data_IF_834206012728
#
_entry.id   IF_834206012728
#
_cell.length_a   1.000
_cell.length_b   1.000
_cell.length_c   1.000
_cell.angle_alpha   90.00
_cell.angle_beta   90.00
_cell.angle_gamma   90.00
#
_symmetry.space_group_name_H-M   'P 1'
#
loop_
_entity.id
_entity.type
_entity.pdbx_description
1 polymer ?
#
# COMPACT_ATOMS: atom_id res chain seq x y z
N UNK A 1 16.41 40.65 21.99
CA UNK A 1 15.85 40.52 20.64
C UNK A 1 16.60 38.77 21.00
N UNK A 2 15.22 38.12 20.94
CA UNK A 2 15.09 36.69 20.34
C UNK A 2 15.28 35.82 18.93
N UNK A 3 16.61 35.69 18.88
CA UNK A 3 16.39 35.24 17.13
C UNK A 3 15.46 33.70 16.94
N UNK A 4 14.72 34.19 16.21
CA UNK A 4 13.76 33.17 15.95
C UNK A 4 14.85 31.79 14.89
N UNK A 5 15.36 30.73 15.13
CA UNK A 5 15.91 29.76 14.42
C UNK A 5 14.68 29.34 13.38
N UNK A 6 14.97 29.61 12.47
CA UNK A 6 14.70 29.35 11.07
C UNK A 6 14.46 27.68 10.76
N UNK A 7 13.12 27.23 10.66
CA UNK A 7 13.20 25.64 11.16
C UNK A 7 12.99 25.58 9.28
N UNK A 8 14.50 25.23 9.69
CA UNK A 8 15.42 24.28 8.08
C UNK A 8 13.87 23.64 7.13
N UNK A 9 13.68 23.78 6.35
CA UNK A 9 12.68 23.19 5.42
C UNK A 9 13.07 21.48 5.57
N UNK A 10 12.54 20.90 5.37
CA UNK A 10 12.99 19.28 5.51
C UNK A 10 13.65 19.17 3.87
N UNK A 11 14.39 18.03 3.78
CA UNK A 11 15.39 17.42 2.47
C UNK A 11 13.77 17.38 1.74
N UNK A 12 14.07 17.95 0.17
CA UNK A 12 13.48 17.17 -0.57
C UNK A 12 14.15 15.76 -0.54
N UNK A 13 12.68 14.88 -0.52
CA UNK A 13 12.62 13.87 -1.12
C UNK A 13 13.42 13.36 -2.47
N UNK A 14 14.60 12.49 -2.71
CA UNK A 14 14.83 11.87 -3.69
C UNK A 14 13.35 12.28 -4.87
N UNK A 15 14.08 12.70 -6.14
CA UNK A 15 13.04 11.99 -7.00
C UNK A 15 12.79 10.74 -7.35
N UNK A 16 11.39 10.60 -7.00
CA UNK A 16 10.81 8.86 -7.24
C UNK A 16 10.98 8.49 -8.46
N UNK A 17 11.57 7.30 -8.99
CA UNK A 17 11.57 6.83 -10.31
C UNK A 17 10.32 5.91 -11.00
N UNK A 18 9.39 5.75 -9.37
CA UNK A 18 8.32 4.94 -9.73
C UNK A 18 7.37 5.44 -10.94
N UNK A 19 7.32 4.59 -10.99
CA UNK A 19 5.95 4.64 -12.40
C UNK A 19 4.40 4.37 -11.74
N UNK A 20 4.15 5.37 -11.37
CA UNK A 20 2.28 4.94 -10.54
C UNK A 20 1.45 5.30 -11.66
N UNK A 21 1.31 5.39 -12.54
CA UNK A 21 0.40 5.49 -13.61
C UNK A 21 -1.33 5.54 -13.33
N UNK A 22 -1.81 6.79 -13.09
CA UNK A 22 -2.73 7.04 -12.49
C UNK A 22 -3.57 7.25 -13.74
N UNK A 23 -5.23 6.69 -13.91
CA UNK A 23 -6.23 6.73 -14.62
C UNK A 23 -6.55 8.27 -14.88
N UNK A 24 -7.33 8.64 -15.41
CA UNK A 24 -8.31 10.31 -15.53
C UNK A 24 -9.19 10.17 -14.36
N UNK A 25 -9.19 11.14 -13.50
CA UNK A 25 -10.00 10.97 -12.61
C UNK A 25 -9.61 10.09 -11.43
N UNK A 26 -8.48 9.20 -11.39
CA UNK A 26 -7.58 8.39 -10.09
C UNK A 26 -7.17 9.59 -9.12
N UNK A 27 -7.18 10.13 -7.80
CA UNK A 27 -6.78 10.90 -6.63
C UNK A 27 -5.37 9.89 -6.45
N UNK A 28 -4.84 10.71 -6.18
CA UNK A 28 -3.43 9.75 -5.62
C UNK A 28 -3.60 9.26 -3.77
N UNK A 29 -4.60 9.52 -3.56
CA UNK A 29 -5.58 8.89 -2.26
C UNK A 29 -6.26 7.49 -2.64
N UNK A 30 -6.74 7.34 -3.57
CA UNK A 30 -7.22 6.22 -3.69
C UNK A 30 -6.61 4.86 -3.89
N UNK A 31 -6.90 4.12 -3.25
CA UNK A 31 -6.39 2.91 -3.02
C UNK A 31 -6.90 1.93 -3.91
N UNK A 32 -6.21 0.62 -4.28
CA UNK A 32 -7.11 0.05 -5.32
C UNK A 32 -6.59 -1.65 -3.96
N UNK A 33 -8.02 -2.23 -3.63
CA UNK A 33 -8.25 -3.47 -3.40
C UNK A 33 -8.74 -4.57 -4.48
N UNK A 34 -7.93 -5.56 -4.19
CA UNK A 34 -8.59 -7.16 -4.88
C UNK A 34 -9.58 -7.30 -4.25
N UNK A 35 -10.69 -7.94 -4.85
CA UNK A 35 -12.56 -8.54 -4.52
C UNK A 35 -12.40 -9.89 -5.15
N UNK A 36 -12.71 -11.07 -4.41
CA UNK A 36 -13.52 -12.33 -4.70
C UNK A 36 -14.37 -12.46 -3.96
N UNK A 37 -15.73 -12.80 -4.63
CA UNK A 37 -16.66 -13.28 -4.15
C UNK A 37 -17.46 -12.19 -3.36
N UNK A 38 -17.02 -11.01 -3.96
CA UNK A 38 -17.62 -10.03 -2.86
C UNK A 38 -16.92 -9.70 -1.81
N UNK A 39 -15.60 -10.39 -1.47
CA UNK A 39 -15.18 -10.02 -0.01
C UNK A 39 -13.47 -9.45 -0.01
N UNK A 40 -13.17 -8.77 0.33
CA UNK A 40 -11.88 -8.10 -0.01
C UNK A 40 -10.65 -9.60 -0.33
N UNK A 41 -9.74 -9.90 -0.85
CA UNK A 41 -9.07 -10.59 -1.38
C UNK A 41 -7.70 -10.34 0.50
N UNK A 42 -7.86 -10.98 1.10
CA UNK A 42 -6.70 -11.24 1.99
C UNK A 42 -5.97 -12.89 1.32
N UNK A 43 -4.54 -12.63 1.39
CA UNK A 43 -3.63 -13.36 0.88
C UNK A 43 -2.82 -13.12 1.96
N UNK A 44 -2.67 -14.56 2.17
CA UNK A 44 -1.56 -14.87 3.68
C UNK A 44 -0.39 -15.92 3.03
N UNK A 45 0.80 -15.44 2.87
CA UNK A 45 1.85 -15.44 2.23
C UNK A 45 2.49 -17.20 1.99
N UNK A 46 1.64 -17.58 3.39
CA UNK A 46 2.35 -18.84 3.76
C UNK A 46 0.94 -20.13 4.08
N UNK A 47 0.65 -21.04 3.22
CA UNK A 47 -0.23 -22.30 3.76
C UNK A 47 0.74 -22.76 5.11
N UNK A 48 1.61 -22.70 5.26
CA UNK A 48 2.12 -23.42 6.62
C UNK A 48 2.23 -22.25 7.88
N UNK A 49 2.16 -21.20 7.58
CA UNK A 49 1.91 -20.40 8.86
C UNK A 49 0.79 -20.81 10.10
N UNK A 50 1.44 -20.53 11.38
CA UNK A 50 0.79 -20.81 12.14
C UNK A 50 -0.05 -19.94 13.16
N UNK A 51 0.61 -18.67 12.84
CA UNK A 51 -0.26 -17.86 13.27
C UNK A 51 -1.65 -17.48 12.53
N UNK A 52 -2.13 -16.90 14.31
CA UNK A 52 -3.84 -16.11 13.75
C UNK A 52 -3.27 -15.16 12.69
N UNK A 53 -3.99 -15.43 11.57
CA UNK A 53 -4.20 -13.71 10.83
C UNK A 53 -5.48 -13.36 10.75
N UNK A 54 -6.51 -13.85 11.96
CA UNK A 54 -7.66 -13.23 11.77
C UNK A 54 -8.06 -12.19 11.68
N UNK A 55 -6.66 -11.20 12.25
CA UNK A 55 -6.56 -9.67 12.17
C UNK A 55 -5.99 -8.94 10.91
N UNK A 56 -5.73 -9.81 10.52
CA UNK A 56 -4.92 -9.30 8.48
C UNK A 56 -5.99 -8.52 7.90
N UNK A 57 -5.58 -7.94 7.30
CA UNK A 57 -6.83 -7.08 6.56
C UNK A 57 -6.21 -7.14 4.73
N UNK A 58 -6.83 -6.74 3.54
CA UNK A 58 -6.37 -7.38 2.44
C UNK A 58 -5.12 -6.77 1.99
N UNK A 59 -4.09 -6.95 1.04
CA UNK A 59 -3.39 -6.34 0.04
C UNK A 59 -3.91 -5.07 -0.44
N UNK A 60 -3.05 -4.04 -0.30
CA UNK A 60 -4.14 -2.44 -0.56
C UNK A 60 -3.13 -1.95 -1.40
N UNK A 61 -2.81 -1.81 -2.91
CA UNK A 61 -2.34 -1.13 -4.17
C UNK A 61 -2.13 0.70 -4.29
N UNK A 62 -0.75 0.90 -4.46
CA UNK A 62 -0.83 2.30 -4.56
C UNK A 62 -1.40 2.96 -5.46
N UNK A 63 -1.50 2.08 -6.95
CA UNK A 63 -2.03 2.43 -7.62
C UNK A 63 -2.18 1.45 -9.04
N UNK A 64 -2.99 1.57 -9.88
CA UNK A 64 -3.26 0.48 -11.04
C UNK A 64 -2.20 0.11 -11.93
N UNK A 65 -0.80 0.75 -11.60
CA UNK A 65 0.00 -0.24 -12.20
C UNK A 65 0.87 -0.84 -11.30
N UNK A 66 0.50 -0.77 -10.11
CA UNK A 66 1.23 -1.79 -9.15
C UNK A 66 0.35 -2.99 -9.16
N UNK A 67 -0.69 -2.73 -9.39
CA UNK A 67 -1.99 -4.34 -9.53
C UNK A 67 -1.42 -5.09 -10.77
N UNK A 68 -1.60 -4.19 -11.54
CA UNK A 68 -0.77 -4.65 -13.01
C UNK A 68 0.10 -5.78 -12.92
N UNK A 69 1.66 -5.11 -12.42
CA UNK A 69 2.76 -5.56 -12.22
C UNK A 69 2.61 -6.90 -11.42
N UNK A 70 1.96 -6.59 -9.57
CA UNK A 70 1.71 -7.48 -8.84
C UNK A 70 0.89 -8.81 -9.81
N UNK A 71 0.00 -8.90 -10.83
CA UNK A 71 -0.46 -9.85 -11.06
C UNK A 71 0.49 -10.68 -12.29
N UNK A 72 1.03 -9.52 -12.85
CA UNK A 72 2.29 -10.14 -13.72
C UNK A 72 3.41 -10.95 -12.96
N UNK A 73 3.71 -10.60 -11.95
CA UNK A 73 4.98 -10.94 -11.20
C UNK A 73 3.81 -12.66 -10.80
N UNK A 74 2.69 -12.41 -9.95
CA UNK A 74 2.46 -13.73 -9.34
C UNK A 74 1.19 -14.28 -9.62
N UNK A 75 0.68 -14.66 -11.61
CA UNK A 75 -0.39 -14.71 -12.04
C UNK A 75 -0.98 -16.10 -11.41
N UNK A 76 -0.47 -16.52 -10.69
CA UNK A 76 -1.48 -18.01 -9.86
C UNK A 76 -2.08 -17.55 -8.48
N UNK A 77 -1.50 -16.22 -7.76
CA UNK A 77 -2.52 -15.78 -6.48
C UNK A 77 -3.83 -15.39 -6.58
N UNK A 78 -4.52 -15.18 -5.81
CA UNK A 78 -5.48 -14.88 -5.63
C UNK A 78 -5.89 -13.47 -6.39
N UNK A 79 -5.20 -12.54 -5.90
CA UNK A 79 -5.13 -11.21 -6.53
C UNK A 79 -5.41 -11.09 -8.18
N UNK A 80 -4.99 -12.38 -8.89
CA UNK A 80 -4.65 -12.66 -9.97
C UNK A 80 -6.05 -12.56 -10.56
N UNK A 81 -7.07 -13.21 -9.49
CA UNK A 81 -8.38 -13.93 -10.33
C UNK A 81 -9.22 -12.98 -9.76
N UNK A 82 -9.14 -11.78 -9.15
CA UNK A 82 -9.99 -10.47 -8.63
C UNK A 82 -10.29 -9.49 -9.34
N UNK A 83 -11.51 -9.14 -8.75
CA UNK A 83 -12.07 -7.73 -9.19
C UNK A 83 -11.21 -6.86 -8.79
N UNK A 84 -10.45 -5.73 -8.91
CA UNK A 84 -10.15 -5.04 -8.69
C UNK A 84 -10.70 -3.04 -8.40
N UNK A 85 -11.13 -2.71 -7.14
CA UNK A 85 -11.89 -1.87 -6.86
C UNK A 85 -11.17 -1.06 -6.34
N UNK A 86 -11.09 0.57 -6.71
CA UNK A 86 -10.51 1.61 -6.23
C UNK A 86 -11.61 2.15 -4.46
N UNK A 87 -11.02 2.01 -3.43
CA UNK A 87 -11.27 2.12 -2.30
C UNK A 87 -10.78 3.62 -1.31
N UNK A 88 -11.78 4.02 -0.90
CA UNK A 88 -11.14 5.51 -0.31
C UNK A 88 -10.71 4.68 1.18
N UNK A 89 -9.87 6.31 1.10
CA UNK A 89 -9.11 5.86 2.89
C UNK A 89 -10.24 5.84 3.90
N UNK A 90 -11.54 6.33 3.87
CA UNK A 90 -12.43 6.57 4.62
C UNK A 90 -12.85 4.98 5.12
N UNK A 91 -13.44 4.33 3.69
CA UNK A 91 -13.59 2.67 3.87
C UNK A 91 -12.51 1.86 4.62
N UNK A 92 -10.87 2.30 4.63
CA UNK A 92 -10.19 1.11 5.00
C UNK A 92 -10.21 1.30 6.68
N UNK A 93 -10.27 2.34 6.71
CA UNK A 93 -10.47 2.69 8.43
C UNK A 93 -11.94 2.28 9.08
N UNK A 94 -13.09 2.17 8.63
CA UNK A 94 -13.83 1.06 8.89
C UNK A 94 -13.46 -0.50 9.13
N UNK A 95 -12.83 -0.95 8.39
CA UNK A 95 -11.66 -1.89 8.54
C UNK A 95 -10.96 -1.95 9.94
N UNK A 96 -10.46 -1.08 10.46
CA UNK A 96 -9.28 -1.02 11.53
C UNK A 96 -10.82 -1.11 12.81
N UNK A 97 -11.84 -0.23 12.62
CA UNK A 97 -13.19 -0.24 13.40
C UNK A 97 -13.77 -1.31 13.73
N UNK A 98 -13.57 -2.54 12.90
CA UNK A 98 -14.11 -4.07 12.85
C UNK A 98 -12.78 -4.31 12.90
N UNK A 99 -12.05 -4.31 13.54
CA UNK A 99 -10.97 -5.14 14.29
C UNK A 99 -9.51 -5.60 13.05
N UNK A 100 -9.46 -4.98 12.38
CA UNK A 100 -8.56 -5.33 11.44
C UNK A 100 -7.22 -4.32 11.84
N UNK A 101 -6.39 -5.37 11.84
CA UNK A 101 -5.09 -4.33 12.93
C UNK A 101 -4.06 -4.56 11.92
N UNK A 102 -3.38 -4.90 10.95
CA UNK A 102 -2.50 -5.31 10.10
C UNK A 102 -3.19 -5.39 8.54
N UNK A 103 -2.49 -4.19 7.66
CA UNK A 103 -2.80 -3.84 6.26
C UNK A 103 -0.89 -4.19 5.59
N UNK A 104 -1.75 -5.27 4.15
CA UNK A 104 -0.17 -5.53 3.39
C UNK A 104 -0.49 -4.14 2.44
N UNK A 105 0.67 -3.43 2.62
CA UNK A 105 0.43 -2.14 1.33
C UNK A 105 1.87 -2.52 0.38
N UNK A 106 1.15 -2.92 -0.48
CA UNK A 106 1.97 -3.33 -2.40
C UNK A 106 2.63 -1.50 -3.14
N UNK A 107 3.29 -1.07 -3.05
CA UNK A 107 3.35 0.10 -3.63
C UNK A 107 4.76 0.07 -4.78
N UNK A 108 4.51 0.82 -5.63
CA UNK A 108 5.46 1.22 -6.34
C UNK A 108 6.86 1.33 -5.51
N UNK A 109 8.39 0.53 -6.34
CA UNK A 109 9.31 1.25 -6.03
C UNK A 109 9.99 2.24 -6.30
N UNK A 110 10.32 3.71 -5.53
CA UNK A 110 10.81 4.40 -5.79
C UNK A 110 12.55 4.82 -6.75
N UNK A 111 13.18 3.54 -6.57
CA UNK A 111 13.93 3.32 -6.74
C UNK A 111 13.93 2.63 -8.16
N UNK A 112 12.98 1.66 -8.83
CA UNK A 112 12.76 0.80 -10.18
C UNK A 112 11.58 1.03 -10.70
N UNK A 113 11.63 1.52 -11.79
CA UNK A 113 10.65 2.46 -12.67
C UNK A 113 9.49 1.04 -12.68
N UNK A 114 9.62 -0.33 -12.28
CA UNK A 114 8.89 -1.06 -12.63
C UNK A 114 8.67 -1.93 -11.55
N UNK A 115 9.18 -1.53 -10.61
CA UNK A 115 9.53 -2.59 -9.01
C UNK A 115 8.26 -2.70 -8.10
N UNK A 116 8.04 -3.36 -7.84
CA UNK A 116 7.62 -3.29 -6.06
C UNK A 116 8.12 -3.71 -4.94
N UNK A 117 7.19 -2.87 -4.27
CA UNK A 117 7.53 -2.96 -2.35
C UNK A 117 6.38 -3.53 -2.08
N UNK A 118 6.73 -4.29 -1.41
CA UNK A 118 5.67 -4.95 -0.05
C UNK A 118 5.73 -4.51 1.32
N UNK A 119 4.93 -4.07 2.27
CA UNK A 119 4.92 -4.39 3.73
C UNK A 119 4.10 -4.29 3.99
N UNK A 120 3.65 -5.03 5.76
CA UNK A 120 2.65 -5.00 6.56
C UNK A 120 2.68 -3.97 7.23
N UNK A 121 1.76 -3.01 7.23
CA UNK A 121 1.66 -2.14 8.41
C UNK A 121 0.71 -1.74 9.18
N UNK A 122 1.02 -1.86 10.57
CA UNK A 122 -0.19 -1.75 11.98
C UNK A 122 -1.12 -0.78 11.60
N UNK A 123 -2.17 -0.66 12.53
CA UNK A 123 -2.96 0.20 12.44
C UNK A 123 -2.95 1.87 12.65
N UNK A 124 -1.57 1.81 13.43
CA UNK A 124 -0.78 2.94 14.14
C UNK A 124 -0.49 4.24 12.71
N UNK A 125 0.07 3.12 11.93
CA UNK A 125 0.83 4.25 10.72
C UNK A 125 -0.06 4.15 9.69
N UNK A 126 -1.11 3.47 9.68
CA UNK A 126 -2.55 3.53 8.78
C UNK A 126 -3.15 4.56 7.84
N UNK A 127 -3.36 5.45 9.29
CA UNK A 127 -4.10 6.47 8.81
C UNK A 127 -3.50 7.41 8.19
N UNK A 128 -1.64 7.82 8.56
CA UNK A 128 -0.80 8.32 7.42
C UNK A 128 -0.55 8.23 5.94
N UNK A 129 -0.13 6.62 6.06
CA UNK A 129 -0.48 6.31 4.76
C UNK A 129 -1.40 6.46 4.02
N UNK A 130 -2.62 5.96 4.14
CA UNK A 130 -3.88 6.41 3.52
C UNK A 130 -4.17 7.31 2.98
N UNK A 131 -3.94 8.48 3.89
CA UNK A 131 -4.16 9.87 3.49
C UNK A 131 -3.05 10.89 2.55
N UNK A 132 -1.79 9.60 2.11
CA UNK A 132 -0.21 10.43 2.12
C UNK A 132 -0.12 11.54 2.68
N UNK A 133 0.04 11.74 4.14
CA UNK A 133 0.50 12.52 4.92
C UNK A 133 1.92 12.12 5.08
N UNK A 134 2.48 10.63 5.26
CA UNK A 134 3.63 10.34 5.04
C UNK A 134 3.42 9.54 3.67
N UNK A 135 4.80 9.69 3.00
CA UNK A 135 4.65 8.90 1.66
C UNK A 135 5.17 7.43 1.48
N UNK A 136 4.91 6.39 1.42
CA UNK A 136 5.15 5.06 1.04
C UNK A 136 6.50 4.40 1.13
N UNK A 137 7.21 5.64 0.45
CA UNK A 137 8.84 5.40 -0.15
C UNK A 137 9.62 5.78 1.00
N UNK A 138 9.17 6.25 2.26
CA UNK A 138 9.43 6.64 3.61
C UNK A 138 10.14 5.20 4.28
N UNK A 139 9.26 4.14 3.87
CA UNK A 139 9.16 2.99 4.23
C UNK A 139 10.24 1.70 3.31
N UNK A 140 10.28 2.33 2.23
CA UNK A 140 10.87 1.59 0.90
C UNK A 140 11.98 0.60 1.68
N UNK A 141 13.04 0.99 2.85
CA UNK A 141 13.88 0.28 3.01
C UNK A 141 13.62 -0.79 4.12
N UNK A 142 12.62 -0.63 4.62
CA UNK A 142 11.92 -1.76 5.47
C UNK A 142 10.80 -2.92 4.58
N UNK A 143 10.09 -2.28 3.78
CA UNK A 143 10.06 -3.39 2.87
C UNK A 143 10.28 -4.00 1.74
N UNK A 144 9.83 -5.01 1.70
CA UNK A 144 10.14 -6.57 1.14
C UNK A 144 10.05 -6.06 -0.58
N UNK A 145 11.33 -6.66 -1.28
CA UNK A 145 11.50 -6.46 -2.75
C UNK A 145 10.83 -7.58 -3.13
N UNK A 146 9.12 -7.38 -4.23
CA UNK A 146 8.89 -8.11 -5.17
C UNK A 146 9.45 -7.85 -6.45
N UNK A 147 10.58 -8.65 -6.61
CA UNK A 147 11.33 -8.61 -7.47
C UNK A 147 11.94 -7.16 -8.38
#
# INVERSE_FOLDING_TARGET
MKRRKGRAAPPRAPASRANHRYPPNWRHTDWLVPFIDGAACIHHGHDTDADDHSRCGPAIFCCPHAAVRYVTLFPKSGEARATWQPIHPSDLMTWIHNGVHVFYFVFCDPDRRDGLLAIGLGGSWLHDALWHRTSLDTYAGQADRLM
#
